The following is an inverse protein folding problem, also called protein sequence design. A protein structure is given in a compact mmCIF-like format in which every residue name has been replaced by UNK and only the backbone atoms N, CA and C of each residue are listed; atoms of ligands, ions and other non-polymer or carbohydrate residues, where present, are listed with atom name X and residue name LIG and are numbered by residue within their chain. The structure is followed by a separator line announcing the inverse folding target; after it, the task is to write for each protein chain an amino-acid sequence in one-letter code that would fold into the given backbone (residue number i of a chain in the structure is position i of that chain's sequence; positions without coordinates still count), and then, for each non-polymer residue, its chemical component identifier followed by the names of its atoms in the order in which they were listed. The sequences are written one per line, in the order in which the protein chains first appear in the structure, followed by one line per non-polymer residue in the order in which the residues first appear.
data_IF_134129406232
#
_entry.id   IF_134129406232
#
_cell.length_a   1.000
_cell.length_b   1.000
_cell.length_c   1.000
_cell.angle_alpha   90.00
_cell.angle_beta   90.00
_cell.angle_gamma   90.00
#
_symmetry.space_group_name_H-M   'P 1'
#
loop_
_entity.id
_entity.type
_entity.pdbx_description
1 polymer ?
#
# COMPACT_ATOMS: atom_id res chain seq x y z
N UNK A 1 -112.99 -54.34 109.77
CA UNK A 1 -112.04 -55.48 109.07
C UNK A 1 -111.87 -55.37 107.94
N UNK A 2 -110.36 -54.68 107.80
CA UNK A 2 -109.39 -54.94 108.52
C UNK A 2 -108.48 -55.61 107.83
N UNK A 3 -107.87 -55.61 107.08
CA UNK A 3 -106.44 -54.94 107.05
C UNK A 3 -105.25 -56.15 106.15
N UNK A 4 -104.05 -54.86 105.71
CA UNK A 4 -103.34 -54.58 106.08
C UNK A 4 -101.77 -54.78 105.01
N UNK A 5 -101.38 -53.36 104.89
CA UNK A 5 -100.03 -53.24 104.62
C UNK A 5 -99.57 -53.63 103.71
N UNK A 6 -98.28 -52.94 102.43
CA UNK A 6 -96.92 -52.84 102.55
C UNK A 6 -96.54 -53.16 101.15
N UNK A 7 -95.41 -52.52 100.58
CA UNK A 7 -94.72 -51.39 100.59
C UNK A 7 -94.19 -51.19 98.99
N UNK A 8 -93.65 -49.67 98.96
CA UNK A 8 -92.68 -48.95 98.12
C UNK A 8 -92.51 -50.13 96.31
N UNK A 9 -93.20 -49.10 95.84
CA UNK A 9 -92.44 -49.03 93.89
C UNK A 9 -92.70 -48.10 93.16
N UNK A 10 -91.91 -47.19 92.18
CA UNK A 10 -91.93 -46.26 91.28
C UNK A 10 -92.93 -45.89 90.86
N UNK A 11 -92.99 -44.74 90.40
CA UNK A 11 -94.03 -43.63 89.53
C UNK A 11 -93.46 -44.12 88.04
N UNK A 12 -94.26 -45.19 86.99
CA UNK A 12 -94.12 -44.91 85.48
C UNK A 12 -95.38 -44.39 85.67
N UNK A 13 -95.64 -43.25 84.74
CA UNK A 13 -96.73 -42.31 84.23
C UNK A 13 -97.42 -43.38 83.53
N UNK A 14 -99.05 -42.92 83.96
CA UNK A 14 -100.66 -43.53 83.49
C UNK A 14 -101.13 -42.22 82.27
N UNK A 15 -101.59 -42.73 81.03
CA UNK A 15 -102.18 -42.35 79.81
C UNK A 15 -103.51 -41.35 80.09
N UNK A 16 -102.61 -39.72 80.69
CA UNK A 16 -103.84 -38.74 80.59
C UNK A 16 -104.60 -38.36 79.13
N UNK A 17 -105.24 -37.63 79.49
CA UNK A 17 -106.40 -38.07 78.16
C UNK A 17 -106.17 -36.82 77.36
N UNK A 18 -107.26 -36.96 76.38
CA UNK A 18 -107.85 -35.55 75.38
C UNK A 18 -106.84 -34.71 74.55
N UNK A 19 -105.71 -35.51 74.21
CA UNK A 19 -104.71 -35.15 73.32
C UNK A 19 -104.26 -34.77 71.93
N UNK A 20 -105.36 -36.33 71.40
CA UNK A 20 -106.03 -36.09 70.26
C UNK A 20 -106.70 -34.27 69.84
N UNK A 21 -107.15 -34.06 70.62
CA UNK A 21 -108.52 -32.43 70.46
C UNK A 21 -107.61 -31.26 70.52
N UNK A 22 -106.86 -31.61 71.43
CA UNK A 22 -106.16 -30.20 71.53
C UNK A 22 -104.76 -30.52 70.34
N UNK A 23 -104.58 -31.44 70.02
CA UNK A 23 -103.75 -31.50 68.71
C UNK A 23 -104.37 -31.30 67.28
N UNK A 24 -105.53 -31.78 67.14
CA UNK A 24 -106.03 -30.59 66.05
C UNK A 24 -106.68 -29.43 65.89
N UNK A 25 -106.98 -28.77 67.53
CA UNK A 25 -107.04 -27.01 67.20
C UNK A 25 -105.97 -26.78 67.29
N UNK A 26 -104.66 -27.01 67.92
CA UNK A 26 -103.54 -26.36 67.36
C UNK A 26 -103.17 -26.55 65.89
N UNK A 27 -103.29 -27.90 65.49
CA UNK A 27 -102.88 -27.74 64.12
C UNK A 27 -103.93 -27.04 63.00
N UNK A 28 -105.45 -26.64 63.44
CA UNK A 28 -106.21 -26.00 62.64
C UNK A 28 -105.64 -24.55 62.70
N UNK A 29 -105.38 -23.83 63.98
CA UNK A 29 -104.63 -22.67 63.93
C UNK A 29 -103.37 -22.35 63.48
N UNK A 30 -102.60 -23.23 63.39
CA UNK A 30 -101.30 -22.50 62.62
C UNK A 30 -101.77 -22.92 61.14
N UNK A 31 -102.34 -24.24 60.90
CA UNK A 31 -102.96 -23.73 58.78
C UNK A 31 -103.82 -22.36 58.66
N UNK A 32 -104.71 -21.84 59.44
CA UNK A 32 -105.27 -20.37 59.68
C UNK A 32 -104.07 -19.36 59.37
N UNK A 33 -102.78 -19.46 60.35
CA UNK A 33 -101.98 -18.31 60.09
C UNK A 33 -100.88 -18.75 58.79
N UNK A 34 -100.98 -20.17 58.29
CA UNK A 34 -99.80 -20.52 57.59
C UNK A 34 -101.01 -20.09 56.11
N UNK A 35 -102.16 -19.57 55.82
CA UNK A 35 -102.98 -19.67 55.22
C UNK A 35 -102.91 -18.28 55.02
N UNK A 36 -102.69 -16.84 55.78
CA UNK A 36 -102.95 -15.70 55.85
C UNK A 36 -101.61 -15.09 55.71
N UNK A 37 -100.73 -15.71 55.63
CA UNK A 37 -98.95 -15.64 55.47
C UNK A 37 -99.39 -15.89 53.77
N UNK A 38 -99.64 -17.04 53.29
CA UNK A 38 -99.55 -17.54 51.67
C UNK A 38 -100.58 -16.12 51.01
N UNK A 39 -101.14 -16.09 51.52
CA UNK A 39 -102.22 -14.53 51.11
C UNK A 39 -101.64 -13.60 50.99
N UNK A 40 -100.98 -13.40 51.86
CA UNK A 40 -100.56 -11.83 52.72
C UNK A 40 -98.92 -11.76 51.14
N UNK A 41 -98.47 -13.36 51.49
CA UNK A 41 -97.54 -13.24 49.98
C UNK A 41 -97.63 -12.86 48.49
N UNK A 42 -98.97 -13.67 48.27
CA UNK A 42 -99.41 -13.90 46.96
C UNK A 42 -100.00 -12.62 46.80
N UNK A 43 -100.68 -11.31 47.19
CA UNK A 43 -100.76 -10.00 47.12
C UNK A 43 -99.37 -9.49 47.04
N UNK A 44 -98.57 -9.19 47.79
CA UNK A 44 -97.19 -8.67 47.52
C UNK A 44 -96.57 -9.18 46.03
N UNK A 45 -96.60 -10.44 45.51
CA UNK A 45 -96.22 -11.17 44.36
C UNK A 45 -96.61 -10.60 43.20
N UNK A 46 -98.20 -10.27 43.61
CA UNK A 46 -99.64 -9.63 42.49
C UNK A 46 -98.74 -8.06 42.34
N UNK A 47 -98.80 -7.39 43.75
CA UNK A 47 -98.06 -6.06 42.98
C UNK A 47 -97.02 -5.93 42.53
N UNK A 48 -96.43 -6.54 42.87
CA UNK A 48 -94.36 -6.30 42.06
C UNK A 48 -94.48 -6.85 40.65
N UNK A 49 -95.46 -7.77 40.32
CA UNK A 49 -96.06 -8.29 39.19
C UNK A 49 -96.42 -7.00 38.53
N UNK A 50 -97.68 -6.46 39.10
CA UNK A 50 -98.35 -5.25 38.19
C UNK A 50 -97.15 -4.26 38.00
N UNK A 51 -96.15 -4.16 39.46
CA UNK A 51 -94.91 -2.75 38.91
C UNK A 51 -94.04 -3.70 37.60
N UNK A 52 -93.94 -4.28 37.73
CA UNK A 52 -93.08 -4.70 36.54
C UNK A 52 -93.73 -4.87 35.14
N UNK A 53 -95.17 -5.31 35.04
CA UNK A 53 -95.31 -5.29 34.26
C UNK A 53 -95.67 -3.83 33.20
N UNK A 54 -95.84 -2.72 34.25
CA UNK A 54 -96.18 -1.54 34.04
C UNK A 54 -94.36 -0.75 33.63
N UNK A 55 -93.49 -1.18 34.30
CA UNK A 55 -92.21 -0.79 34.09
C UNK A 55 -91.61 -1.36 32.63
N UNK A 56 -92.50 -2.21 32.05
CA UNK A 56 -92.05 -3.06 31.20
C UNK A 56 -92.43 -2.15 29.59
N UNK A 57 -94.02 -1.75 30.01
CA UNK A 57 -94.40 -0.94 29.06
C UNK A 57 -93.77 0.08 28.23
N UNK A 58 -92.94 0.99 29.80
CA UNK A 58 -92.29 1.98 29.18
C UNK A 58 -90.97 2.27 28.88
N UNK A 59 -90.31 0.71 28.42
CA UNK A 59 -89.08 0.59 27.60
C UNK A 59 -88.84 0.79 25.93
N UNK A 60 -89.25 2.25 25.91
CA UNK A 60 -89.39 2.42 24.36
C UNK A 60 -88.23 1.79 23.52
N UNK A 61 -87.97 0.76 23.18
CA UNK A 61 -86.43 0.93 22.24
C UNK A 61 -85.82 1.53 21.12
N UNK A 62 -85.06 2.05 21.29
CA UNK A 62 -84.34 3.09 20.26
C UNK A 62 -84.09 1.95 19.11
N UNK A 63 -85.09 2.52 17.75
CA UNK A 63 -84.08 1.80 16.54
C UNK A 63 -82.83 2.25 16.24
N UNK A 64 -82.13 1.40 16.36
CA UNK A 64 -80.32 1.65 16.00
C UNK A 64 -80.05 1.32 14.40
N UNK A 65 -81.09 0.55 13.91
CA UNK A 65 -80.64 -0.12 12.13
C UNK A 65 -80.81 1.43 11.56
N UNK A 66 -81.16 2.37 11.86
CA UNK A 66 -80.44 3.44 11.14
C UNK A 66 -78.75 4.19 11.31
N UNK A 67 -78.30 3.42 12.61
CA UNK A 67 -77.25 4.46 12.84
C UNK A 67 -76.13 3.25 12.42
N UNK A 68 -76.90 1.41 12.45
CA UNK A 68 -76.08 0.29 11.87
C UNK A 68 -75.96 0.27 10.67
N UNK A 69 -76.51 0.76 9.63
CA UNK A 69 -76.81 0.76 8.48
C UNK A 69 -75.75 1.89 7.53
N UNK A 70 -75.62 3.36 8.43
CA UNK A 70 -74.48 4.17 8.54
C UNK A 70 -73.17 3.43 8.83
N UNK A 71 -72.69 2.59 9.89
CA UNK A 71 -71.74 2.27 10.35
C UNK A 71 -71.00 1.22 9.31
N UNK A 72 -71.81 0.56 8.85
CA UNK A 72 -71.68 -0.31 7.89
C UNK A 72 -71.68 0.47 6.24
N UNK A 73 -72.40 1.39 6.34
CA UNK A 73 -71.53 2.16 4.89
C UNK A 73 -70.04 2.45 5.35
N UNK A 74 -69.66 3.37 6.30
CA UNK A 74 -68.06 3.65 6.78
C UNK A 74 -67.32 2.39 6.54
N UNK A 75 -67.80 1.17 7.10
CA UNK A 75 -66.94 0.05 6.87
C UNK A 75 -66.50 -0.19 5.78
N UNK A 76 -67.64 -0.41 4.60
CA UNK A 76 -67.95 -0.54 3.32
C UNK A 76 -66.86 0.82 2.83
N UNK A 77 -66.74 1.51 3.01
CA UNK A 77 -65.67 2.75 2.47
C UNK A 77 -64.19 2.96 2.47
N UNK A 78 -64.39 1.98 3.96
CA UNK A 78 -62.90 1.95 4.49
C UNK A 78 -62.35 0.56 3.83
N UNK A 79 -63.12 -0.10 3.95
CA UNK A 79 -62.90 -1.50 3.44
C UNK A 79 -62.08 -1.27 1.77
N UNK A 80 -62.96 -0.69 1.32
CA UNK A 80 -63.00 -0.23 -0.57
C UNK A 80 -61.26 0.77 -0.54
N UNK A 81 -61.60 1.64 0.17
CA UNK A 81 -59.78 2.53 0.39
C UNK A 81 -58.82 1.77 0.92
N UNK A 82 -58.83 0.78 1.77
CA UNK A 82 -57.80 -0.21 1.77
C UNK A 82 -57.52 -1.17 0.88
N UNK A 83 -58.47 -1.53 0.41
CA UNK A 83 -58.62 -2.30 -0.82
C UNK A 83 -58.02 -1.53 -2.11
N UNK A 84 -58.03 -0.42 -2.32
CA UNK A 84 -57.42 0.48 -3.41
C UNK A 84 -56.38 0.75 -3.15
N UNK A 85 -55.77 0.73 -1.23
CA UNK A 85 -54.40 1.40 -1.31
C UNK A 85 -53.28 0.12 -1.10
N UNK A 86 -53.73 -1.12 -1.28
CA UNK A 86 -53.16 -2.54 -1.39
C UNK A 86 -53.02 -2.85 -2.30
N UNK A 87 -53.80 -2.77 -3.67
CA UNK A 87 -53.53 -2.53 -4.70
C UNK A 87 -52.96 -1.79 -5.57
N UNK A 88 -52.05 -0.74 -4.50
CA UNK A 88 -51.10 0.37 -5.26
C UNK A 88 -50.10 -0.15 -5.54
N UNK A 89 -49.85 0.45 -6.80
CA UNK A 89 -48.13 -0.32 -6.78
C UNK A 89 -46.82 0.43 -6.18
N UNK A 90 -47.42 1.36 -5.34
CA UNK A 90 -46.42 2.11 -3.89
C UNK A 90 -46.38 0.89 -2.80
N UNK A 91 -47.18 -0.22 -3.12
CA UNK A 91 -46.83 -1.36 -1.65
C UNK A 91 -45.98 -2.44 -2.28
N UNK A 92 -45.66 -2.08 -3.95
CA UNK A 92 -44.85 -3.50 -4.36
C UNK A 92 -43.73 -2.81 -4.52
N UNK A 93 -43.57 -1.50 -4.25
CA UNK A 93 -41.83 -0.91 -4.41
C UNK A 93 -41.57 -1.02 -3.03
N UNK A 94 -41.12 -1.57 -2.55
CA UNK A 94 -40.45 -1.84 -1.27
C UNK A 94 -39.33 -1.18 -1.07
N UNK A 95 -38.86 -0.56 -0.36
CA UNK A 95 -37.12 -0.04 -0.76
C UNK A 95 -36.20 -0.79 -0.28
N UNK A 96 -36.37 -2.27 0.00
CA UNK A 96 -35.50 -3.46 -0.14
C UNK A 96 -35.46 -3.55 -2.04
N UNK A 97 -36.85 -3.85 -2.66
CA UNK A 97 -36.72 -4.27 -4.21
C UNK A 97 -36.09 -3.19 -4.63
N UNK A 98 -35.99 -2.01 -4.53
CA UNK A 98 -35.75 -0.54 -4.89
C UNK A 98 -34.20 -0.42 -5.09
N UNK A 99 -33.68 -0.81 -3.72
CA UNK A 99 -31.97 -1.17 -3.75
C UNK A 99 -31.56 -2.26 -4.46
N UNK A 100 -32.29 -3.45 -4.60
CA UNK A 100 -31.59 -4.39 -5.08
C UNK A 100 -31.30 -4.19 -6.80
N UNK A 101 -32.93 -3.88 -7.17
CA UNK A 101 -32.61 -2.73 -9.02
C UNK A 101 -31.39 -1.94 -9.05
N UNK A 102 -31.11 -1.21 -8.08
CA UNK A 102 -30.47 0.03 -8.01
C UNK A 102 -28.77 -0.69 -7.84
N UNK A 103 -29.02 -1.72 -7.18
CA UNK A 103 -27.20 -2.89 -7.31
C UNK A 103 -27.74 -3.49 -8.62
N UNK A 104 -28.17 -3.83 -9.14
CA UNK A 104 -27.80 -4.48 -10.16
C UNK A 104 -27.86 -3.62 -11.35
N UNK A 105 -28.44 -2.73 -11.28
CA UNK A 105 -28.40 -1.54 -12.31
C UNK A 105 -27.02 -0.71 -12.60
N UNK A 106 -26.72 -0.81 -11.28
CA UNK A 106 -25.05 -0.17 -10.79
C UNK A 106 -24.13 -1.34 -10.93
N UNK A 107 -24.58 -2.15 -11.16
CA UNK A 107 -23.10 -3.61 -10.95
C UNK A 107 -23.16 -3.66 -12.41
N UNK A 108 -24.21 -3.76 -13.79
CA UNK A 108 -24.12 -4.06 -14.61
C UNK A 108 -23.69 -2.59 -15.54
N UNK A 109 -23.67 -1.33 -15.18
CA UNK A 109 -23.50 -0.17 -15.46
C UNK A 109 -21.36 -0.51 -15.32
N UNK A 110 -21.29 -0.61 -13.81
CA UNK A 110 -19.88 -0.65 -13.79
C UNK A 110 -19.06 -2.31 -14.25
N UNK A 111 -19.65 -2.94 -14.51
CA UNK A 111 -19.07 -4.25 -15.57
C UNK A 111 -18.24 -3.76 -16.28
N UNK A 112 -18.55 -3.06 -17.28
CA UNK A 112 -17.71 -2.74 -18.18
C UNK A 112 -16.42 -1.21 -17.70
N UNK A 113 -16.84 -0.80 -16.83
CA UNK A 113 -15.51 -0.30 -16.23
C UNK A 113 -14.63 -0.77 -15.72
N UNK A 114 -15.04 -1.61 -14.55
CA UNK A 114 -13.77 -2.72 -13.87
C UNK A 114 -13.22 -3.65 -15.48
N UNK A 115 -14.06 -3.99 -15.99
CA UNK A 115 -13.35 -4.93 -17.06
C UNK A 115 -12.20 -3.70 -17.83
N UNK A 116 -12.73 -2.22 -18.08
CA UNK A 116 -11.39 -1.68 -18.97
C UNK A 116 -10.37 -1.37 -18.10
N UNK A 117 -10.82 -0.65 -16.58
CA UNK A 117 -10.04 -0.70 -15.51
C UNK A 117 -8.72 -2.03 -15.40
N UNK A 118 -9.80 -3.03 -15.11
CA UNK A 118 -8.03 -4.18 -14.77
C UNK A 118 -8.16 -4.46 -16.24
N UNK A 119 -8.02 -4.38 -17.30
CA UNK A 119 -7.11 -4.68 -18.77
C UNK A 119 -6.51 -3.48 -18.12
N UNK A 120 -6.50 -2.04 -18.47
CA UNK A 120 -5.72 -1.06 -18.27
C UNK A 120 -4.59 -1.26 -17.26
N UNK A 121 -4.72 -1.57 -16.20
CA UNK A 121 -4.12 -1.87 -14.71
C UNK A 121 -2.83 -2.76 -15.19
N UNK A 122 -3.03 -4.03 -15.84
CA UNK A 122 -2.68 -5.32 -16.72
C UNK A 122 -1.47 -4.56 -17.44
N UNK A 123 -1.89 -3.47 -18.53
CA UNK A 123 -1.31 -2.95 -19.32
C UNK A 123 -0.24 -2.30 -18.70
N UNK A 124 -0.33 -1.45 -17.93
CA UNK A 124 0.60 -0.40 -17.28
C UNK A 124 1.06 -0.97 -16.26
N UNK A 125 1.34 -2.59 -15.75
CA UNK A 125 1.85 -3.09 -14.74
C UNK A 125 3.01 -3.85 -16.54
N UNK A 126 2.91 -3.87 -17.63
CA UNK A 126 3.37 -4.83 -18.53
C UNK A 126 4.45 -3.68 -19.52
N UNK A 127 3.59 -2.73 -19.37
CA UNK A 127 4.56 -1.63 -19.64
C UNK A 127 5.62 -1.09 -18.96
N UNK A 128 5.57 -1.26 -17.67
CA UNK A 128 5.95 -0.98 -15.87
C UNK A 128 7.33 -1.55 -16.29
N UNK A 129 7.04 -3.06 -16.82
CA UNK A 129 7.81 -4.40 -16.94
C UNK A 129 9.08 -4.12 -17.92
N UNK A 130 8.70 -3.46 -18.81
CA UNK A 130 9.26 -3.71 -20.47
C UNK A 130 9.85 -2.36 -20.30
N UNK A 131 9.32 -1.19 -19.50
CA UNK A 131 10.35 -0.36 -19.37
C UNK A 131 11.37 -0.34 -18.78
N UNK A 132 11.41 -0.80 -17.78
CA UNK A 132 12.85 -1.51 -16.57
C UNK A 132 13.45 -2.14 -17.05
N UNK A 133 13.10 -2.98 -18.09
CA UNK A 133 13.69 -3.94 -18.89
C UNK A 133 15.01 -3.43 -19.70
N UNK A 134 14.24 -2.53 -20.53
CA UNK A 134 14.57 -1.74 -21.57
C UNK A 134 15.57 -0.68 -20.78
N UNK A 135 15.33 -0.05 -19.79
CA UNK A 135 16.24 0.85 -19.49
C UNK A 135 17.56 -0.02 -18.80
N UNK A 136 17.20 -0.88 -17.99
CA UNK A 136 18.11 -1.88 -17.59
C UNK A 136 19.07 -2.28 -18.80
N UNK A 137 18.73 -2.69 -19.93
CA UNK A 137 19.36 -3.15 -21.28
C UNK A 137 20.06 -1.88 -21.65
N UNK A 138 19.57 -0.67 -21.55
CA UNK A 138 20.13 0.59 -22.27
C UNK A 138 21.12 0.88 -20.98
N UNK A 139 21.23 0.79 -19.82
CA UNK A 139 21.95 1.23 -18.79
C UNK A 139 23.25 0.47 -18.93
N UNK A 140 23.18 -1.36 -18.85
CA UNK A 140 24.15 -2.22 -18.79
C UNK A 140 25.06 -1.89 -20.30
N UNK A 141 24.41 -1.27 -21.59
CA UNK A 141 25.09 -0.99 -22.75
C UNK A 141 25.78 -0.08 -22.72
N UNK A 142 25.54 0.73 -21.93
CA UNK A 142 25.85 2.64 -21.91
C UNK A 142 27.01 2.08 -21.19
N UNK A 143 26.96 1.69 -19.93
CA UNK A 143 28.12 1.80 -18.77
C UNK A 143 29.05 0.04 -19.61
N UNK A 144 28.65 -0.59 -20.15
CA UNK A 144 30.06 -1.43 -21.21
C UNK A 144 30.37 -0.29 -22.68
N UNK A 145 29.55 0.43 -23.14
CA UNK A 145 30.39 1.02 -23.80
C UNK A 145 31.69 2.12 -23.48
N UNK A 146 30.88 2.78 -22.34
CA UNK A 146 31.72 3.59 -21.64
C UNK A 146 33.09 3.26 -21.12
N UNK A 147 33.32 1.90 -20.88
CA UNK A 147 34.10 1.29 -20.16
C UNK A 147 35.07 0.81 -21.46
N UNK A 148 34.45 0.48 -22.80
CA UNK A 148 35.35 0.11 -23.78
C UNK A 148 35.95 1.37 -24.56
N UNK A 149 35.36 2.24 -24.52
CA UNK A 149 35.68 3.79 -24.98
C UNK A 149 36.65 4.80 -23.84
N UNK A 150 36.71 4.54 -22.62
CA UNK A 150 37.92 4.65 -21.69
C UNK A 150 38.96 3.87 -21.86
N UNK A 151 38.78 2.33 -21.71
CA UNK A 151 40.04 1.20 -22.22
C UNK A 151 40.64 1.34 -23.23
N UNK A 152 39.85 1.59 -24.45
CA UNK A 152 40.60 1.54 -25.95
C UNK A 152 40.96 3.08 -26.07
N UNK A 153 40.42 4.27 -25.79
CA UNK A 153 40.75 5.65 -25.45
C UNK A 153 42.00 5.44 -24.76
N UNK A 154 42.45 4.86 -23.83
CA UNK A 154 43.36 4.89 -22.78
C UNK A 154 44.28 4.17 -23.40
N UNK A 155 43.80 2.70 -23.71
CA UNK A 155 45.46 2.20 -24.68
C UNK A 155 46.02 2.94 -25.63
N UNK A 156 45.01 3.23 -26.32
CA UNK A 156 45.68 3.71 -27.74
C UNK A 156 46.34 5.31 -27.17
N UNK A 157 45.86 5.88 -26.30
CA UNK A 157 46.93 6.92 -25.81
C UNK A 157 48.30 6.45 -25.17
N UNK A 158 48.25 5.28 -24.18
CA UNK A 158 49.44 4.99 -23.87
C UNK A 158 50.20 3.83 -24.53
N UNK A 159 49.91 3.63 -25.73
CA UNK A 159 51.00 2.68 -26.65
C UNK A 159 50.94 4.06 -27.49
N UNK A 160 50.49 5.11 -27.87
CA UNK A 160 51.31 6.38 -28.62
C UNK A 160 52.59 7.21 -27.96
N UNK A 161 51.86 7.38 -26.36
CA UNK A 161 53.26 7.84 -25.77
C UNK A 161 54.31 7.04 -25.53
N UNK A 162 53.92 5.63 -25.14
CA UNK A 162 55.33 4.81 -25.76
C UNK A 162 55.60 5.05 -26.74
N UNK A 163 55.08 4.87 -28.08
CA UNK A 163 55.58 4.84 -29.41
C UNK A 163 56.66 6.34 -29.34
N UNK A 164 55.95 7.42 -28.57
CA UNK A 164 56.90 8.71 -28.81
C UNK A 164 58.31 8.83 -27.88
N UNK A 165 58.37 7.65 -26.66
CA UNK A 165 59.43 7.40 -26.12
C UNK A 165 60.60 6.22 -26.41
N UNK A 166 59.69 5.76 -26.70
CA UNK A 166 60.49 4.06 -27.20
C UNK A 166 61.93 5.05 -28.49
N UNK A 167 61.57 5.66 -29.14
CA UNK A 167 63.24 5.76 -30.17
C UNK A 167 64.23 6.15 -29.76
N UNK A 168 63.86 7.40 -28.38
CA UNK A 168 64.97 7.55 -27.47
C UNK A 168 65.64 6.75 -27.02
N UNK A 169 65.04 6.05 -25.57
CA UNK A 169 65.31 4.86 -25.08
C UNK A 169 65.98 3.89 -26.21
N UNK A 170 65.57 3.39 -27.16
CA UNK A 170 65.68 2.45 -27.90
C UNK A 170 67.19 2.45 -28.39
N UNK A 171 67.77 3.72 -28.72
CA UNK A 171 68.74 4.16 -29.04
C UNK A 171 70.08 3.66 -27.94
N UNK A 172 69.86 3.95 -26.61
CA UNK A 172 70.89 3.38 -25.95
C UNK A 172 71.02 1.82 -25.32
N UNK A 173 70.38 1.03 -25.83
CA UNK A 173 70.45 -0.52 -25.64
C UNK A 173 71.13 -1.37 -26.62
N UNK A 174 71.70 -0.80 -27.52
CA UNK A 174 72.34 -1.40 -28.40
C UNK A 174 73.69 -1.25 -28.10
N UNK A 175 74.84 -2.36 -28.34
CA UNK A 175 76.21 -2.78 -28.22
C UNK A 175 76.89 -1.02 -28.76
N UNK A 176 77.54 -0.48 -27.37
CA UNK A 176 78.48 0.48 -27.97
C UNK A 176 79.08 0.60 -29.46
N UNK A 177 79.81 -0.52 -29.71
CA UNK A 177 80.20 -0.91 -31.16
C UNK A 177 79.63 -0.02 -32.49
N UNK A 178 77.86 -0.28 -32.18
CA UNK A 178 77.39 0.37 -33.14
C UNK A 178 76.71 2.07 -33.09
N UNK A 179 77.30 3.00 -32.23
CA UNK A 179 77.12 4.18 -32.40
C UNK A 179 75.45 4.67 -32.82
N UNK A 180 74.71 4.03 -32.27
CA UNK A 180 73.21 4.21 -32.51
C UNK A 180 73.15 5.80 -31.96
N UNK A 181 73.35 6.16 -30.46
CA UNK A 181 73.03 7.43 -30.20
C UNK A 181 73.63 8.40 -30.90
N UNK A 182 74.93 8.62 -31.29
CA UNK A 182 75.56 9.62 -32.27
C UNK A 182 74.92 9.51 -33.78
N UNK A 183 74.79 8.16 -33.94
CA UNK A 183 73.93 8.15 -35.55
C UNK A 183 72.49 8.50 -35.61
N UNK A 184 71.59 8.70 -34.61
CA UNK A 184 70.19 9.31 -34.37
C UNK A 184 70.69 10.55 -34.33
N UNK A 185 71.75 10.89 -33.31
CA UNK A 185 71.94 12.92 -32.89
C UNK A 185 72.08 13.17 -34.60
N UNK A 186 73.13 12.76 -35.05
CA UNK A 186 73.21 13.15 -36.45
C UNK A 186 72.44 13.69 -37.57
N UNK A 187 71.43 12.36 -37.59
CA UNK A 187 69.83 11.84 -38.21
C UNK A 187 69.24 13.66 -37.81
N UNK A 188 69.29 14.05 -36.29
CA UNK A 188 68.40 14.80 -35.95
C UNK A 188 68.81 16.02 -35.93
N UNK A 189 69.98 16.63 -35.63
CA UNK A 189 70.62 17.48 -36.22
C UNK A 189 70.49 17.99 -37.57
N UNK A 190 70.71 17.05 -38.39
CA UNK A 190 70.04 17.07 -39.97
C UNK A 190 71.78 17.47 -40.75
N UNK A 191 73.07 16.64 -40.10
CA UNK A 191 74.21 17.27 -40.55
C UNK A 191 74.83 15.88 -41.30
N UNK A 192 75.56 15.90 -43.05
CA UNK A 192 76.27 14.71 -43.47
C UNK A 192 77.06 13.55 -42.72
N UNK A 193 77.43 14.32 -42.19
CA UNK A 193 78.51 13.37 -41.45
C UNK A 193 78.49 13.37 -39.36
N UNK A 194 78.91 12.44 -39.34
CA UNK A 194 79.15 12.08 -37.64
C UNK A 194 79.92 13.81 -36.85
N UNK A 195 80.68 13.55 -37.40
CA UNK A 195 81.75 14.93 -37.43
C UNK A 195 81.19 15.97 -37.50
N UNK A 196 80.35 16.56 -38.40
CA UNK A 196 79.51 17.71 -38.60
C UNK A 196 78.79 18.23 -37.68
N UNK A 197 78.03 16.90 -36.91
CA UNK A 197 77.01 17.11 -35.94
C UNK A 197 77.96 16.92 -34.71
N UNK A 198 78.88 16.73 -35.07
CA UNK A 198 79.72 16.52 -33.31
C UNK A 198 80.20 18.06 -33.16
N UNK A 199 81.21 18.87 -34.39
CA UNK A 199 81.03 20.43 -34.49
C UNK A 199 79.76 21.09 -33.83
N UNK A 200 78.96 20.84 -34.82
CA UNK A 200 77.90 22.08 -34.95
C UNK A 200 76.90 21.78 -33.19
N UNK A 201 76.93 20.59 -32.80
CA UNK A 201 76.81 20.59 -30.98
C UNK A 201 77.36 20.87 -30.12
N UNK A 202 78.92 20.85 -30.71
CA UNK A 202 80.03 21.62 -29.83
C UNK A 202 79.73 23.55 -30.05
N UNK A 203 79.63 24.00 -30.89
CA UNK A 203 79.45 24.91 -31.14
C UNK A 203 77.99 26.07 -30.42
N UNK A 204 77.24 24.68 -30.29
CA UNK A 204 75.96 24.88 -29.80
C UNK A 204 76.17 24.87 -28.27
N UNK A 205 76.65 24.02 -27.86
CA UNK A 205 76.93 23.89 -26.76
C UNK A 205 77.33 24.66 -25.29
N UNK A 206 78.61 24.85 -26.00
CA UNK A 206 79.63 25.97 -25.91
C UNK A 206 80.59 27.16 -26.73
N UNK A 207 80.00 27.64 -27.35
CA UNK A 207 80.72 28.45 -28.73
C UNK A 207 82.09 29.17 -28.13
N UNK A 208 82.40 29.87 -27.06
CA UNK A 208 83.97 29.77 -26.39
C UNK A 208 84.73 29.23 -26.34
N UNK A 209 84.39 27.60 -25.63
CA UNK A 209 84.54 26.45 -25.72
C UNK A 209 85.71 25.82 -26.97
N UNK A 210 84.42 25.91 -27.47
CA UNK A 210 84.73 25.43 -29.36
C UNK A 210 85.88 26.83 -30.22
N UNK A 211 85.79 27.68 -29.53
CA UNK A 211 87.01 28.64 -30.18
C UNK A 211 88.42 28.21 -29.49
N UNK A 212 88.29 27.94 -28.32
CA UNK A 212 89.99 27.49 -27.38
C UNK A 212 90.14 26.33 -28.45
N UNK A 213 89.44 25.22 -28.88
CA UNK A 213 89.72 24.51 -29.58
C UNK A 213 90.12 24.86 -30.96
N UNK A 214 89.70 25.84 -31.31
CA UNK A 214 89.86 26.23 -32.98
C UNK A 214 91.61 26.46 -32.90
N UNK A 215 91.35 27.71 -31.73
CA UNK A 215 92.59 28.69 -31.60
C UNK A 215 93.73 27.23 -30.99
N UNK A 216 93.84 26.45 -30.49
CA UNK A 216 94.95 25.29 -29.96
C UNK A 216 95.23 24.74 -31.17
N UNK A 217 93.88 24.32 -32.28
CA UNK A 217 94.85 23.04 -33.49
C UNK A 217 95.27 24.29 -34.54
N UNK A 218 94.53 25.22 -34.83
CA UNK A 218 95.24 26.29 -35.48
C UNK A 218 96.81 26.36 -34.93
N UNK A 219 96.72 26.62 -33.74
CA UNK A 219 98.06 27.44 -32.61
C UNK A 219 99.12 25.78 -33.36
N UNK A 220 98.41 24.78 -33.11
CA UNK A 220 99.18 23.67 -33.40
C UNK A 220 99.72 23.52 -35.16
N UNK A 221 98.66 23.65 -35.79
CA UNK A 221 99.29 23.68 -37.33
C UNK A 221 100.07 24.56 -37.64
N UNK A 222 99.93 25.57 -37.46
CA UNK A 222 100.82 26.57 -37.86
C UNK A 222 102.25 26.10 -37.01
N UNK A 223 102.55 25.50 -35.93
CA UNK A 223 103.71 25.09 -35.47
C UNK A 223 103.91 23.57 -35.97
N UNK A 224 103.52 23.20 -36.65
CA UNK A 224 103.26 22.03 -36.96
C UNK A 224 104.84 20.87 -36.65
N UNK A 225 105.68 21.96 -37.91
CA UNK A 225 107.06 21.17 -37.79
C UNK A 225 108.14 21.32 -36.58
N UNK A 226 107.62 22.44 -36.06
CA UNK A 226 108.56 22.42 -34.88
C UNK A 226 108.13 22.00 -33.46
N UNK A 227 106.65 21.63 -33.70
CA UNK A 227 105.85 20.34 -32.74
C UNK A 227 106.71 18.86 -33.27
N UNK A 228 106.50 18.91 -34.13
CA UNK A 228 106.95 17.31 -34.71
C UNK A 228 108.38 17.14 -34.69
N UNK A 229 109.20 18.35 -34.75
CA UNK A 229 110.67 17.81 -34.15
C UNK A 229 110.80 17.71 -32.40
N UNK A 230 109.96 18.55 -32.12
CA UNK A 230 109.92 18.61 -30.25
C UNK A 230 109.88 16.88 -30.07
N UNK A 231 108.69 16.71 -30.41
CA UNK A 231 108.24 15.22 -30.20
C UNK A 231 109.14 13.92 -30.41
N UNK A 232 109.84 14.08 -31.38
CA UNK A 232 110.56 13.48 -31.54
C UNK A 232 111.71 13.54 -30.91
N UNK A 233 112.38 14.24 -30.55
CA UNK A 233 113.41 15.00 -29.72
C UNK A 233 112.82 14.41 -28.25
N UNK A 234 111.91 14.50 -27.75
CA UNK A 234 111.27 13.94 -26.24
C UNK A 234 111.18 12.38 -26.64
N UNK A 235 110.49 11.68 -27.76
CA UNK A 235 110.76 10.24 -27.80
C UNK A 235 111.78 9.51 -27.73
N UNK A 236 113.16 10.82 -28.25
CA UNK A 236 114.87 10.01 -28.36
C UNK A 236 115.23 10.18 -27.09
N UNK A 237 115.13 11.01 -26.36
CA UNK A 237 115.35 11.42 -24.98
C UNK A 237 114.78 10.53 -23.56
N UNK A 238 113.52 10.43 -24.12
CA UNK A 238 112.42 9.67 -22.70
C UNK A 238 112.06 10.16 -22.16
N UNK A 239 112.33 11.79 -22.21
CA UNK A 239 112.48 12.59 -21.17
C UNK A 239 111.17 14.05 -21.82
N UNK A 240 111.25 14.84 -20.72
CA UNK A 240 110.38 15.97 -21.20
C UNK A 240 111.04 17.17 -21.81
N UNK A 241 110.63 17.57 -23.29
CA UNK A 241 111.51 18.44 -24.06
C UNK A 241 110.70 19.98 -23.54
N UNK A 242 111.47 21.00 -23.60
CA UNK A 242 110.85 22.18 -23.75
C UNK A 242 111.31 22.49 -24.93
N UNK A 243 109.52 23.36 -25.74
CA UNK A 243 109.85 23.48 -27.20
C UNK A 243 108.92 24.94 -27.12
N UNK A 244 109.61 26.02 -28.18
CA UNK A 244 109.70 27.70 -28.29
C UNK A 244 108.31 27.37 -29.32
N UNK A 245 107.33 27.40 -29.20
CA UNK A 245 106.63 27.77 -30.11
C UNK A 245 106.14 29.38 -30.92
N UNK A 246 105.75 29.49 -31.83
CA UNK A 246 105.56 30.72 -32.68
C UNK A 246 103.90 30.64 -32.37
N UNK A 247 103.56 31.70 -31.73
CA UNK A 247 102.11 32.48 -32.21
C UNK A 247 102.17 33.70 -32.50
N UNK A 248 101.43 33.97 -33.51
CA UNK A 248 101.14 34.88 -34.60
C UNK A 248 100.01 35.68 -34.19
N UNK A 249 100.23 37.35 -34.22
CA UNK A 249 99.17 37.89 -33.82
C UNK A 249 97.92 37.87 -34.84
N UNK A 250 96.70 37.32 -34.00
CA UNK A 250 95.54 37.52 -34.67
C UNK A 250 94.87 38.98 -35.07
#
# INVERSE_FOLDING_TARGET
MDDEQSLLNEPEPEPRPNAAAEAFAHLSERVAVMEARLEGRMAVIARALEHIAIEKQSLEFPDYGPTLAKMNGYLATVAGQTKTIMEAPAMQLTPESMAERIDVAADTARATDKAIIKKSLELHHQVHADQMRVVGAIRTKQEQRWHMACLGGGTALAVSLLWMIYPGWAASIGPQSWHWPERVARRTIGEPTLWNAGIRLMRAGNPDGWQVIVDAADMARENRDTIAACEKAAAKAGETVRCTISINKR
#
